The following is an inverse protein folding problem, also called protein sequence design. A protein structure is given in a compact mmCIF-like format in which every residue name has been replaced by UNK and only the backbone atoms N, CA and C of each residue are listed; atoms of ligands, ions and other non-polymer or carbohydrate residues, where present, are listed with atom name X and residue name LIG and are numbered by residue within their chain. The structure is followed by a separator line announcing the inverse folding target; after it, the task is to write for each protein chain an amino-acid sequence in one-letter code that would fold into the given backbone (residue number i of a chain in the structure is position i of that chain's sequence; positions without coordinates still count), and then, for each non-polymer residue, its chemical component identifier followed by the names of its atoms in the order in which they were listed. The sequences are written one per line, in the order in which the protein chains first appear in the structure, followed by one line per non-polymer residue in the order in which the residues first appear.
data_IF_230256843223
#
_entry.id   IF_230256843223
#
_cell.length_a   1.000
_cell.length_b   1.000
_cell.length_c   1.000
_cell.angle_alpha   90.00
_cell.angle_beta   90.00
_cell.angle_gamma   90.00
#
_symmetry.space_group_name_H-M   'P 1'
#
loop_
_entity.id
_entity.type
_entity.pdbx_description
1 polymer ?
#
# COMPACT_ATOMS: atom_id res chain seq x y z
N UNK A 1 35.04 -46.51 -39.70
CA UNK A 1 34.67 -45.55 -39.12
C UNK A 1 34.96 -45.66 -37.50
N UNK A 2 36.23 -44.72 -37.28
CA UNK A 2 37.14 -44.63 -35.97
C UNK A 2 36.85 -44.28 -34.63
N UNK A 3 36.98 -44.79 -33.51
CA UNK A 3 36.90 -44.90 -32.08
C UNK A 3 36.99 -42.94 -31.80
N UNK A 4 38.02 -42.79 -32.26
CA UNK A 4 37.93 -41.51 -31.94
C UNK A 4 37.03 -40.07 -32.77
N UNK A 5 36.17 -40.54 -33.66
CA UNK A 5 34.97 -39.98 -34.18
C UNK A 5 33.94 -39.89 -33.45
N UNK A 6 33.34 -40.83 -32.26
CA UNK A 6 32.74 -41.43 -31.49
C UNK A 6 32.66 -40.77 -30.28
N UNK A 7 33.98 -40.77 -29.54
CA UNK A 7 34.39 -39.74 -28.51
C UNK A 7 33.84 -38.20 -28.75
N UNK A 8 34.17 -38.04 -30.18
CA UNK A 8 34.51 -36.22 -30.70
C UNK A 8 33.08 -35.66 -30.18
N UNK A 9 32.01 -36.95 -31.13
CA UNK A 9 30.72 -36.45 -30.93
C UNK A 9 30.36 -36.75 -29.71
N UNK A 10 30.19 -37.36 -28.98
CA UNK A 10 29.53 -37.53 -27.34
C UNK A 10 30.60 -36.31 -26.71
N UNK A 11 31.78 -35.98 -26.66
CA UNK A 11 32.30 -34.66 -26.50
C UNK A 11 31.34 -33.20 -26.65
N UNK A 12 30.67 -33.09 -28.16
CA UNK A 12 30.55 -32.47 -28.49
C UNK A 12 29.06 -32.18 -28.00
N UNK A 13 28.20 -33.08 -27.75
CA UNK A 13 26.58 -33.32 -27.40
C UNK A 13 26.83 -33.40 -25.55
N UNK A 14 27.89 -33.28 -25.49
CA UNK A 14 28.05 -32.53 -23.56
C UNK A 14 27.95 -31.37 -23.59
N UNK A 15 28.90 -30.46 -24.39
CA UNK A 15 28.57 -28.81 -24.54
C UNK A 15 27.55 -28.04 -25.26
N UNK A 16 26.43 -28.94 -25.28
CA UNK A 16 25.09 -28.40 -25.74
C UNK A 16 24.02 -28.57 -24.41
N UNK A 17 24.86 -29.11 -23.88
CA UNK A 17 23.19 -29.53 -22.34
C UNK A 17 23.28 -28.47 -21.42
N UNK A 18 23.99 -27.50 -21.61
CA UNK A 18 24.24 -26.44 -20.53
C UNK A 18 23.22 -25.84 -20.23
N UNK A 19 22.21 -25.60 -20.62
CA UNK A 19 20.88 -24.68 -21.11
C UNK A 19 20.01 -26.07 -20.08
N UNK A 20 20.66 -26.89 -19.80
CA UNK A 20 19.18 -28.43 -19.11
C UNK A 20 19.11 -28.00 -17.52
N UNK A 21 20.37 -27.33 -17.02
CA UNK A 21 20.85 -27.02 -16.00
C UNK A 21 20.80 -25.63 -15.64
N UNK A 22 19.78 -24.98 -16.27
CA UNK A 22 19.45 -23.58 -15.32
C UNK A 22 18.08 -24.16 -14.78
N UNK A 23 18.18 -24.30 -13.79
CA UNK A 23 16.67 -24.28 -12.63
C UNK A 23 16.26 -23.03 -12.73
N UNK A 24 15.41 -22.61 -13.22
CA UNK A 24 14.56 -21.09 -13.37
C UNK A 24 14.27 -21.28 -12.05
N UNK A 25 14.38 -20.43 -10.99
CA UNK A 25 13.83 -20.36 -9.69
C UNK A 25 12.09 -20.32 -10.13
N UNK A 26 11.55 -20.83 -9.19
CA UNK A 26 9.96 -20.57 -9.68
C UNK A 26 9.47 -19.74 -9.24
N UNK A 27 10.47 -18.40 -8.66
CA UNK A 27 9.69 -17.21 -7.57
C UNK A 27 10.43 -16.40 -8.77
N UNK A 28 11.18 -16.72 -10.07
CA UNK A 28 11.31 -15.62 -11.10
C UNK A 28 10.49 -16.10 -12.34
N UNK A 29 9.15 -15.34 -12.19
CA UNK A 29 8.57 -15.28 -13.20
C UNK A 29 9.82 -14.35 -14.05
N UNK A 30 10.16 -14.76 -15.25
CA UNK A 30 10.98 -13.88 -16.12
C UNK A 30 9.85 -13.44 -17.26
N UNK A 31 9.49 -11.97 -16.62
CA UNK A 31 8.57 -11.51 -17.86
C UNK A 31 9.38 -10.89 -19.20
N UNK A 32 8.60 -12.01 -19.87
CA UNK A 32 9.17 -11.67 -21.28
C UNK A 32 8.47 -10.90 -21.96
N UNK A 33 7.21 -10.40 -21.63
CA UNK A 33 6.43 -9.08 -21.95
C UNK A 33 5.67 -8.38 -21.03
N UNK A 34 5.22 -7.29 -21.42
CA UNK A 34 4.95 -6.17 -20.79
C UNK A 34 3.75 -6.76 -20.11
N UNK A 35 2.90 -7.71 -20.67
CA UNK A 35 1.75 -8.07 -19.84
C UNK A 35 1.70 -8.82 -19.11
N UNK A 36 3.20 -9.95 -18.88
CA UNK A 36 3.69 -10.51 -17.68
C UNK A 36 3.83 -9.61 -16.60
N UNK A 37 4.53 -8.34 -16.91
CA UNK A 37 5.61 -7.59 -15.59
C UNK A 37 3.45 -6.89 -15.34
N UNK A 38 2.92 -6.69 -16.17
CA UNK A 38 1.89 -5.95 -15.23
C UNK A 38 0.82 -7.11 -14.42
N UNK A 39 0.78 -7.97 -15.03
CA UNK A 39 -0.04 -9.21 -13.93
C UNK A 39 0.75 -9.71 -12.85
N UNK A 40 2.34 -9.44 -13.29
CA UNK A 40 3.06 -9.45 -11.70
C UNK A 40 3.21 -8.03 -10.96
N UNK A 41 2.49 -7.07 -11.41
CA UNK A 41 2.69 -5.90 -10.78
C UNK A 41 1.31 -6.58 -9.68
N UNK A 42 -0.05 -6.53 -10.46
CA UNK A 42 -1.13 -6.73 -10.11
C UNK A 42 -1.43 -7.41 -8.90
N UNK A 43 -0.71 -9.26 -9.19
CA UNK A 43 -0.32 -10.38 -8.10
C UNK A 43 -0.07 -9.69 -6.85
N UNK A 44 1.52 -9.47 -7.06
CA UNK A 44 2.18 -9.30 -6.43
C UNK A 44 2.48 -8.16 -5.42
N UNK A 45 2.35 -6.69 -5.95
CA UNK A 45 2.79 -5.20 -5.58
C UNK A 45 1.66 -4.84 -5.33
N UNK A 46 0.54 -4.71 -6.11
CA UNK A 46 -0.62 -4.15 -5.25
C UNK A 46 -0.76 -4.96 -4.30
N UNK A 47 -1.62 -4.19 -3.24
CA UNK A 47 -2.63 -4.73 -2.31
C UNK A 47 -3.19 -5.43 -2.77
N UNK A 48 -4.09 -6.82 -2.37
CA UNK A 48 -4.67 -7.68 -2.86
C UNK A 48 -6.22 -7.34 -2.16
N UNK A 49 -7.07 -6.99 -2.94
CA UNK A 49 -8.27 -7.01 -2.54
C UNK A 49 -9.01 -8.23 -1.67
N UNK A 50 -8.29 -9.29 -2.12
CA UNK A 50 -8.71 -10.72 -1.77
C UNK A 50 -8.26 -10.81 -0.56
N UNK A 51 -7.67 -9.65 0.38
CA UNK A 51 -7.42 -10.30 1.61
C UNK A 51 -8.94 -10.22 2.77
N UNK A 52 -9.64 -9.87 2.26
CA UNK A 52 -10.53 -9.95 2.57
C UNK A 52 -11.53 -11.84 2.98
N UNK A 53 -10.95 -12.65 2.75
CA UNK A 53 -11.33 -13.57 2.73
C UNK A 53 -11.07 -14.70 3.87
N UNK A 54 -10.26 -14.13 4.54
CA UNK A 54 -9.84 -14.44 6.23
C UNK A 54 -9.85 -13.69 7.23
N UNK A 55 -10.87 -13.34 8.03
CA UNK A 55 -10.66 -12.84 9.44
C UNK A 55 -9.47 -12.95 10.15
N UNK A 56 -8.30 -12.13 9.27
CA UNK A 56 -7.20 -12.92 10.03
C UNK A 56 -6.99 -11.42 10.31
N UNK A 57 -6.84 -10.86 11.68
CA UNK A 57 -5.95 -9.95 11.78
C UNK A 57 -4.58 -9.13 11.31
N UNK A 58 -3.74 -10.40 11.08
CA UNK A 58 -2.44 -10.94 10.51
C UNK A 58 -2.39 -10.20 9.59
N UNK A 59 -3.62 -10.20 7.97
CA UNK A 59 -3.33 -10.47 6.79
C UNK A 59 -3.56 -8.70 6.48
N UNK A 60 -4.06 -7.67 7.54
CA UNK A 60 -4.77 -6.13 7.29
C UNK A 60 -3.13 -5.32 7.01
N UNK A 61 -2.98 -5.08 6.08
CA UNK A 61 -1.81 -3.94 5.48
C UNK A 61 -2.20 -2.84 6.27
N UNK A 62 -1.65 -1.69 7.04
CA UNK A 62 -1.93 -0.33 7.41
C UNK A 62 -3.14 -0.03 7.86
N UNK A 63 -4.04 -1.40 8.57
CA UNK A 63 -5.19 -1.22 9.76
C UNK A 63 -4.85 -0.30 11.09
N UNK A 64 -3.42 -0.80 10.90
CA UNK A 64 -3.09 -0.71 12.63
C UNK A 64 -2.84 1.24 12.61
N UNK A 65 -2.65 2.13 11.15
CA UNK A 65 -2.33 3.86 11.76
C UNK A 65 -3.59 4.14 11.95
N UNK A 66 -4.59 3.44 11.87
CA UNK A 66 -6.18 4.66 12.72
C UNK A 66 -5.67 3.94 13.93
N UNK A 67 -5.09 3.30 14.64
CA UNK A 67 -4.93 2.78 16.54
C UNK A 67 -3.78 3.30 17.20
N UNK A 68 -2.98 3.88 16.21
CA UNK A 68 -1.87 5.05 15.97
C UNK A 68 -2.62 6.81 16.48
N UNK A 69 -3.49 6.99 16.17
CA UNK A 69 -3.79 8.32 16.00
C UNK A 69 -5.03 8.49 17.15
N UNK A 70 -5.42 9.93 17.24
CA UNK A 70 -6.03 9.95 18.35
C UNK A 70 -7.68 9.48 17.97
N UNK A 71 -7.91 8.84 16.89
CA UNK A 71 -9.11 8.68 16.06
C UNK A 71 -10.31 7.44 16.43
N UNK A 72 -9.54 6.80 17.37
CA UNK A 72 -9.67 5.31 17.89
C UNK A 72 -10.02 5.42 19.30
N UNK A 73 -10.71 4.90 20.43
CA UNK A 73 -10.26 4.94 21.88
C UNK A 73 -11.02 3.45 22.05
N UNK A 74 -10.51 2.98 22.88
CA UNK A 74 -10.98 1.61 23.79
C UNK A 74 -12.43 1.71 24.34
N UNK A 75 -13.32 0.78 23.59
CA UNK A 75 -14.57 0.65 23.75
C UNK A 75 -15.01 -0.72 24.42
N UNK A 76 -14.84 -0.69 26.38
CA UNK A 76 -15.58 -1.68 26.93
C UNK A 76 -16.73 -2.29 26.92
N UNK A 77 -17.16 -3.11 26.64
CA UNK A 77 -18.67 -3.32 26.56
C UNK A 77 -18.79 -4.64 27.23
N UNK A 78 -17.61 -4.92 27.94
CA UNK A 78 -17.48 -6.23 29.65
C UNK A 78 -17.52 -7.77 28.38
N UNK A 79 -16.74 -7.65 27.17
CA UNK A 79 -17.43 -8.77 26.31
C UNK A 79 -15.80 -9.29 25.45
N UNK A 80 -15.22 -9.61 26.54
CA UNK A 80 -13.80 -9.84 25.71
C UNK A 80 -14.11 -11.39 24.52
N UNK A 81 -14.48 -10.86 23.24
CA UNK A 81 -15.04 -11.91 22.01
C UNK A 81 -13.22 -12.36 21.92
N UNK A 82 -12.91 -13.38 21.48
CA UNK A 82 -11.30 -14.41 21.09
C UNK A 82 -10.86 -13.23 19.68
N UNK A 83 -11.28 -12.74 18.98
CA UNK A 83 -11.15 -12.02 17.83
C UNK A 83 -10.71 -10.29 18.17
N UNK A 84 -10.31 -9.98 19.10
CA UNK A 84 -10.60 -8.37 19.45
C UNK A 84 -9.69 -7.86 19.13
N UNK A 85 -9.69 -6.76 17.78
CA UNK A 85 -8.67 -5.99 17.57
C UNK A 85 -8.03 -5.32 18.97
N UNK A 86 -8.27 -5.33 19.89
CA UNK A 86 -8.05 -4.43 21.04
C UNK A 86 -6.82 -5.69 21.49
N UNK A 87 -7.02 -7.14 21.61
CA UNK A 87 -6.35 -8.15 22.30
C UNK A 87 -4.74 -8.15 21.50
N UNK A 88 -5.34 -7.92 19.79
CA UNK A 88 -3.85 -8.17 18.82
C UNK A 88 -3.20 -7.25 18.54
N UNK A 89 -4.22 -5.80 18.06
CA UNK A 89 -3.42 -4.97 18.26
C UNK A 89 -2.94 -3.76 19.51
N UNK A 90 -3.16 -4.42 20.55
CA UNK A 90 -2.60 -3.75 21.74
C UNK A 90 -1.18 -3.31 21.23
N UNK A 91 -0.35 -3.40 21.00
CA UNK A 91 1.02 -3.16 20.95
C UNK A 91 0.86 -1.44 19.79
N UNK A 92 -0.02 -1.72 18.56
CA UNK A 92 -0.57 -0.49 18.46
C UNK A 92 -0.52 0.89 19.41
N UNK A 93 -1.95 0.47 19.84
CA UNK A 93 -2.98 1.47 20.30
C UNK A 93 -2.47 1.91 21.52
N UNK A 94 -1.61 1.00 22.13
CA UNK A 94 -0.77 1.53 23.84
C UNK A 94 0.78 1.79 23.32
N UNK A 95 0.86 2.24 22.37
CA UNK A 95 2.60 2.69 21.97
C UNK A 95 3.64 1.62 22.92
N UNK A 96 3.38 0.33 22.64
CA UNK A 96 4.42 -0.17 23.17
C UNK A 96 5.59 -0.30 22.81
N UNK A 97 6.75 -0.43 23.19
CA UNK A 97 8.27 -0.43 22.45
C UNK A 97 8.10 -1.74 21.52
N UNK A 98 7.09 -2.78 21.52
CA UNK A 98 7.26 -3.80 20.38
C UNK A 98 6.09 -3.93 20.27
N UNK A 99 5.49 -3.65 18.95
CA UNK A 99 4.10 -3.71 18.18
C UNK A 99 3.33 -4.76 18.06
N UNK A 100 3.83 -5.81 18.39
CA UNK A 100 3.82 -7.00 18.55
C UNK A 100 3.27 -7.96 19.71
N UNK A 101 3.45 -7.01 21.10
CA UNK A 101 3.37 -7.38 22.37
C UNK A 101 1.53 -7.13 22.49
N UNK A 102 0.64 -8.71 22.83
CA UNK A 102 -0.11 -8.53 23.07
C UNK A 102 -1.04 -7.88 24.25
N UNK A 103 -2.60 -8.16 24.79
CA UNK A 103 -2.80 -7.44 25.74
C UNK A 103 -2.45 -8.08 26.75
N UNK A 104 -2.18 -9.72 26.89
CA UNK A 104 -1.85 -10.33 27.97
C UNK A 104 -0.33 -10.30 28.28
N UNK A 105 0.52 -9.57 27.39
CA UNK A 105 1.57 -9.17 27.48
C UNK A 105 2.84 -10.31 26.95
N UNK A 106 2.28 -11.33 26.21
CA UNK A 106 2.97 -12.20 25.22
C UNK A 106 3.34 -11.35 24.35
N UNK A 107 4.18 -12.19 23.52
CA UNK A 107 4.83 -11.36 21.78
C UNK A 107 4.17 -12.08 21.14
N UNK A 108 3.92 -11.49 19.92
CA UNK A 108 3.66 -12.16 18.82
C UNK A 108 4.93 -11.53 17.59
N UNK A 109 5.68 -12.39 17.52
CA UNK A 109 6.61 -11.81 16.54
C UNK A 109 6.52 -11.82 15.17
N UNK A 110 5.20 -12.57 14.66
CA UNK A 110 5.03 -12.77 13.73
C UNK A 110 4.09 -11.35 13.08
N UNK A 111 3.10 -10.87 14.14
CA UNK A 111 2.51 -9.87 13.54
C UNK A 111 3.68 -8.37 13.59
N UNK A 112 4.91 -8.30 14.54
CA UNK A 112 5.69 -7.54 14.76
C UNK A 112 6.10 -6.95 13.20
N UNK A 113 6.61 -8.25 12.63
CA UNK A 113 7.41 -7.85 11.35
C UNK A 113 6.72 -7.98 10.08
N UNK A 114 5.13 -8.05 9.75
CA UNK A 114 4.39 -8.22 8.82
C UNK A 114 3.86 -7.23 8.02
N UNK A 115 3.86 -6.01 8.44
CA UNK A 115 4.26 -4.61 7.08
C UNK A 115 5.31 -4.35 6.83
N UNK A 116 6.45 -4.52 7.34
CA UNK A 116 7.56 -4.57 7.21
C UNK A 116 8.17 -5.58 6.19
N UNK A 117 8.03 -7.15 6.28
CA UNK A 117 8.21 -7.97 5.16
C UNK A 117 7.25 -7.66 3.52
N UNK A 118 6.12 -7.16 4.22
CA UNK A 118 5.10 -7.15 2.97
C UNK A 118 5.56 -6.11 2.13
N UNK A 119 6.10 -4.66 2.54
CA UNK A 119 6.24 -3.99 2.01
C UNK A 119 7.25 -4.01 1.11
N UNK A 120 9.08 -4.64 2.17
CA UNK A 120 9.85 -5.28 1.30
C UNK A 120 10.06 -6.44 0.19
N UNK A 121 8.97 -7.19 0.45
CA UNK A 121 8.55 -8.04 -0.34
C UNK A 121 7.69 -7.37 -2.26
N UNK A 122 7.01 -6.15 -1.89
CA UNK A 122 6.26 -5.36 -2.73
C UNK A 122 7.60 -5.00 -3.75
N UNK A 123 8.85 -3.87 -2.65
CA UNK A 123 9.57 -3.26 -2.93
C UNK A 123 10.56 -4.38 -4.17
N UNK A 124 11.11 -5.22 -4.05
CA UNK A 124 11.50 -6.63 -4.83
C UNK A 124 10.47 -6.88 -6.08
N UNK A 125 9.24 -6.93 -6.17
CA UNK A 125 8.57 -7.16 -6.88
C UNK A 125 8.81 -5.70 -7.96
N UNK A 126 8.46 -4.74 -7.28
CA UNK A 126 8.74 -3.09 -8.39
C UNK A 126 9.95 -3.23 -8.91
N UNK A 127 11.07 -3.77 -8.15
CA UNK A 127 12.45 -4.14 -8.16
C UNK A 127 13.06 -4.87 -9.64
N UNK A 128 12.40 -5.87 -9.63
CA UNK A 128 12.03 -6.81 -10.70
C UNK A 128 11.53 -6.76 -11.86
N UNK A 129 10.28 -5.87 -12.00
CA UNK A 129 9.62 -5.62 -13.38
C UNK A 129 10.27 -3.82 -13.93
N UNK A 130 10.98 -3.17 -12.75
CA UNK A 130 11.61 -1.88 -13.31
C UNK A 130 12.82 -2.78 -14.30
N UNK A 131 13.68 -3.68 -13.49
CA UNK A 131 14.83 -4.46 -14.28
C UNK A 131 14.28 -5.32 -15.86
N UNK A 132 13.21 -5.93 -15.95
CA UNK A 132 12.90 -7.13 -16.53
C UNK A 132 12.44 -5.94 -17.67
N UNK A 133 11.67 -5.01 -17.30
CA UNK A 133 11.35 -3.99 -18.43
C UNK A 133 12.03 -3.37 -19.52
N UNK A 134 13.48 -3.63 -18.78
CA UNK A 134 14.66 -2.56 -19.49
C UNK A 134 15.14 -3.77 -20.82
N UNK A 135 14.65 -4.82 -20.85
CA UNK A 135 14.54 -6.01 -21.65
C UNK A 135 13.55 -6.14 -22.45
N UNK A 136 12.21 -5.60 -22.29
CA UNK A 136 11.04 -5.56 -23.46
C UNK A 136 11.70 -5.51 -24.78
N UNK A 137 11.11 -6.00 -25.52
CA UNK A 137 10.59 -5.29 -26.85
C UNK A 137 9.96 -3.86 -27.72
N UNK A 138 10.79 -3.56 -28.06
CA UNK A 138 9.68 -1.82 -28.01
C UNK A 138 9.51 -1.65 -30.05
N UNK A 139 9.16 -2.45 -30.21
CA UNK A 139 9.00 -2.55 -31.93
C UNK A 139 7.43 -2.12 -31.89
N UNK A 140 6.81 -2.42 -31.39
CA UNK A 140 5.28 -1.95 -31.75
C UNK A 140 5.38 -0.43 -30.78
N UNK A 141 3.73 0.32 -31.07
CA UNK A 141 3.35 1.37 -30.10
C UNK A 141 2.81 0.54 -28.66
N UNK A 142 2.05 -1.05 -28.85
CA UNK A 142 1.63 -1.45 -28.01
C UNK A 142 2.54 -1.47 -27.06
N UNK A 143 3.58 -2.49 -27.31
CA UNK A 143 4.94 -2.72 -26.40
C UNK A 143 5.00 -1.47 -25.77
N UNK A 144 5.71 0.13 -26.79
CA UNK A 144 5.53 1.24 -26.07
C UNK A 144 5.24 2.20 -24.91
N UNK A 145 3.87 1.87 -24.99
CA UNK A 145 2.57 2.08 -24.11
C UNK A 145 3.15 1.01 -23.05
N UNK A 146 2.82 -0.50 -23.20
CA UNK A 146 2.74 -1.05 -22.35
C UNK A 146 4.28 -0.94 -21.03
N UNK A 147 5.62 -0.61 -22.13
CA UNK A 147 6.63 -0.30 -21.20
C UNK A 147 6.26 1.02 -20.41
N UNK A 148 5.62 1.70 -20.93
CA UNK A 148 5.54 3.15 -20.49
C UNK A 148 4.86 3.05 -18.93
N UNK A 149 3.37 1.88 -19.30
CA UNK A 149 2.84 1.42 -18.12
C UNK A 149 3.26 0.96 -17.04
N UNK A 150 4.13 0.01 -17.12
CA UNK A 150 4.57 -0.99 -16.10
C UNK A 150 5.55 -0.96 -14.99
N UNK A 151 6.89 0.77 -15.87
CA UNK A 151 7.50 1.32 -15.47
C UNK A 151 6.99 2.66 -14.61
N UNK A 152 6.14 3.23 -15.59
CA UNK A 152 5.12 4.06 -14.44
C UNK A 152 4.49 3.31 -13.62
N UNK A 153 3.93 2.73 -13.08
CA UNK A 153 3.44 2.14 -11.52
C UNK A 153 4.34 1.34 -11.08
N UNK A 154 5.68 0.68 -11.33
CA UNK A 154 6.24 -0.31 -10.62
C UNK A 154 7.42 0.70 -9.41
N UNK A 155 7.76 2.10 -10.45
CA UNK A 155 7.99 3.19 -9.59
C UNK A 155 7.29 3.84 -8.45
N UNK A 156 5.98 3.87 -9.05
CA UNK A 156 4.51 4.49 -8.05
C UNK A 156 4.74 3.44 -6.73
N UNK A 157 4.52 2.79 -7.15
CA UNK A 157 4.50 1.55 -6.29
C UNK A 157 5.72 1.15 -5.08
N UNK A 158 7.25 1.59 -5.36
CA UNK A 158 8.30 1.49 -5.00
C UNK A 158 8.43 2.78 -4.15
N UNK A 159 7.72 3.92 -4.85
CA UNK A 159 8.16 5.12 -3.81
C UNK A 159 6.71 4.92 -2.59
N UNK A 160 5.34 4.65 -3.03
CA UNK A 160 4.58 4.37 -2.26
C UNK A 160 5.04 3.57 -1.05
N UNK A 161 5.75 2.52 -1.22
CA UNK A 161 6.17 1.49 0.07
C UNK A 161 7.48 1.88 0.57
N UNK A 162 8.17 2.70 0.54
CA UNK A 162 9.11 3.29 0.49
C UNK A 162 8.96 4.63 1.74
N UNK A 163 7.82 5.31 1.04
CA UNK A 163 7.50 6.60 1.58
C UNK A 163 6.78 6.27 3.49
N UNK A 164 5.72 4.72 3.10
CA UNK A 164 5.16 4.40 3.98
C UNK A 164 5.92 3.54 5.48
N UNK A 165 7.34 3.21 4.86
CA UNK A 165 8.32 2.31 5.57
C UNK A 165 9.42 3.72 6.27
N UNK A 166 9.39 4.38 5.45
CA UNK A 166 10.14 5.53 6.25
C UNK A 166 9.68 6.45 7.50
N UNK A 167 8.21 6.81 7.46
CA UNK A 167 7.16 7.10 8.50
C UNK A 167 6.64 5.96 9.58
N UNK A 168 6.66 4.65 8.58
CA UNK A 168 6.34 3.93 10.30
C UNK A 168 7.84 3.44 11.26
N UNK A 169 8.96 3.16 10.14
CA UNK A 169 10.23 2.81 11.14
C UNK A 169 11.16 3.85 11.10
N UNK A 170 11.01 5.15 10.34
CA UNK A 170 12.30 6.07 10.60
C UNK A 170 11.83 7.32 11.48
N UNK A 171 12.48 7.82 11.70
CA UNK A 171 12.66 9.43 12.18
C UNK A 171 11.49 10.25 11.19
N UNK A 172 10.86 10.86 12.03
CA UNK A 172 9.69 11.81 10.95
C UNK A 172 11.12 12.35 10.15
N UNK A 173 10.29 12.86 8.64
CA UNK A 173 11.49 14.14 8.17
C UNK A 173 11.47 15.52 9.25
N UNK A 174 12.47 16.11 8.90
CA UNK A 174 12.97 17.25 9.73
C UNK A 174 14.22 17.62 8.75
N UNK A 175 14.04 19.20 7.94
CA UNK A 175 14.47 19.51 6.94
C UNK A 175 16.30 19.59 7.85
N UNK A 176 16.23 20.06 8.87
CA UNK A 176 17.72 20.58 9.80
C UNK A 176 18.29 18.90 10.22
N UNK A 177 17.40 17.64 10.27
CA UNK A 177 17.82 16.82 11.14
C UNK A 177 18.45 14.99 10.20
N UNK A 178 17.06 15.27 9.10
CA UNK A 178 17.24 14.48 8.07
C UNK A 178 18.11 13.28 7.43
N UNK A 179 19.47 14.55 7.83
CA UNK A 179 20.64 13.75 6.96
C UNK A 179 21.38 13.20 8.08
N UNK A 180 20.72 13.04 9.20
CA UNK A 180 21.78 12.05 10.34
C UNK A 180 20.63 10.98 10.88
N UNK A 181 19.67 11.38 10.65
CA UNK A 181 17.94 10.52 10.95
C UNK A 181 18.29 9.19 10.48
N UNK A 182 18.60 8.19 11.17
CA UNK A 182 18.22 6.98 10.65
C UNK A 182 16.19 6.40 10.11
N UNK A 183 16.72 6.30 8.76
CA UNK A 183 15.50 5.69 8.15
C UNK A 183 15.43 4.62 7.42
N UNK A 184 15.19 3.99 6.44
CA UNK A 184 15.25 2.63 6.17
C UNK A 184 16.11 2.24 5.36
N UNK A 185 16.60 0.93 5.25
CA UNK A 185 17.57 0.52 4.24
C UNK A 185 16.73 0.36 2.90
N UNK A 186 17.70 0.90 1.65
CA UNK A 186 17.45 0.97 0.46
C UNK A 186 18.10 -0.26 -0.23
N UNK A 187 17.07 -0.95 -0.56
CA UNK A 187 17.15 -2.40 -1.81
C UNK A 187 16.60 -1.95 -3.27
N UNK A 188 17.68 -1.31 -4.22
CA UNK A 188 17.03 -1.07 -5.13
C UNK A 188 17.01 -1.79 -6.11
N UNK A 189 17.38 -2.89 -5.83
CA UNK A 189 17.57 -4.20 -7.05
C UNK A 189 17.01 -5.26 -6.87
N UNK A 190 16.71 -6.38 -7.61
CA UNK A 190 16.19 -7.54 -7.08
C UNK A 190 16.79 -8.48 -7.04
N UNK A 191 18.21 -8.67 -7.30
CA UNK A 191 18.80 -9.88 -6.65
C UNK A 191 19.02 -9.95 -5.09
N UNK A 192 19.02 -11.31 -4.93
CA UNK A 192 18.90 -11.73 -3.29
C UNK A 192 20.41 -11.92 -2.77
N UNK A 193 20.82 -10.99 -2.01
CA UNK A 193 22.10 -11.51 -1.09
C UNK A 193 22.11 -11.57 0.21
N UNK A 194 22.87 -12.30 0.67
CA UNK A 194 23.41 -12.73 2.16
C UNK A 194 24.18 -11.75 2.65
N UNK A 195 23.30 -10.48 2.45
CA UNK A 195 24.46 -8.93 3.52
C UNK A 195 23.51 -8.83 4.33
N UNK A 196 23.92 -7.91 5.71
CA UNK A 196 23.41 -7.14 6.14
C UNK A 196 23.16 -5.72 5.50
N UNK A 197 21.89 -5.20 5.09
CA UNK A 197 21.28 -4.45 5.32
C UNK A 197 21.63 -3.15 6.39
N UNK A 198 22.33 -1.69 5.87
CA UNK A 198 22.35 -0.64 6.96
C UNK A 198 21.05 0.44 6.80
N UNK A 199 20.39 1.28 7.87
CA UNK A 199 19.56 1.66 7.61
C UNK A 199 20.27 3.24 6.79
N UNK A 200 19.54 3.61 5.75
CA UNK A 200 19.81 4.98 5.01
C UNK A 200 19.06 5.64 5.96
N UNK A 201 20.21 7.28 5.85
CA UNK A 201 19.18 8.23 6.43
C UNK A 201 17.81 9.05 6.01
N UNK A 202 17.15 9.49 6.59
CA UNK A 202 15.66 9.76 6.52
C UNK A 202 15.50 10.54 4.99
N UNK A 203 16.75 11.37 4.54
CA UNK A 203 16.94 12.67 3.83
C UNK A 203 17.23 11.53 2.59
N UNK A 204 18.14 10.17 2.45
CA UNK A 204 18.53 9.27 1.18
C UNK A 204 17.06 8.61 0.99
N UNK A 205 16.54 8.19 2.06
CA UNK A 205 15.14 7.44 1.45
C UNK A 205 13.95 8.49 0.74
N UNK A 206 13.91 9.43 1.30
CA UNK A 206 12.95 10.62 0.62
C UNK A 206 13.78 11.25 -0.46
N UNK A 207 14.73 11.27 -0.76
CA UNK A 207 15.33 11.38 -2.06
C UNK A 207 15.01 10.04 -3.34
N UNK A 208 15.59 8.99 -2.63
CA UNK A 208 14.93 8.12 -3.51
C UNK A 208 13.30 7.80 -4.12
N UNK A 209 12.31 8.12 -2.71
CA UNK A 209 11.00 8.32 -3.11
C UNK A 209 10.51 9.16 -3.98
N UNK A 210 11.50 10.46 -4.22
CA UNK A 210 11.29 11.90 -4.90
C UNK A 210 11.75 11.60 -6.16
N UNK A 211 12.75 10.86 -6.37
CA UNK A 211 13.16 10.48 -8.30
C UNK A 211 12.03 9.36 -8.55
N UNK A 212 11.82 8.17 -7.35
CA UNK A 212 10.68 7.39 -8.26
C UNK A 212 9.66 7.91 -8.62
N UNK A 213 9.18 8.97 -7.75
CA UNK A 213 7.61 9.84 -8.12
C UNK A 213 8.35 10.26 -9.27
N UNK A 214 9.36 11.30 -9.07
CA UNK A 214 9.93 11.97 -10.95
C UNK A 214 9.64 10.52 -12.04
N UNK A 215 10.53 9.63 -11.75
CA UNK A 215 10.45 8.37 -13.15
C UNK A 215 9.25 8.11 -13.41
N UNK A 216 8.02 8.08 -12.38
CA UNK A 216 6.46 7.53 -12.60
C UNK A 216 6.16 8.57 -13.49
N UNK A 217 6.41 9.88 -13.49
CA UNK A 217 5.52 10.91 -13.62
C UNK A 217 6.19 10.81 -15.14
N UNK A 218 7.36 10.94 -15.55
CA UNK A 218 7.92 10.59 -16.83
C UNK A 218 7.20 9.89 -17.50
N UNK A 219 7.17 8.30 -17.27
CA UNK A 219 6.57 7.07 -18.00
C UNK A 219 4.93 7.18 -17.96
N UNK A 220 4.12 7.66 -17.11
CA UNK A 220 3.20 7.65 -17.05
C UNK A 220 2.23 9.34 -17.96
N UNK A 221 3.23 9.96 -17.76
CA UNK A 221 2.59 10.80 -19.24
C UNK A 221 2.71 10.79 -20.73
N UNK A 222 3.52 9.40 -20.58
CA UNK A 222 3.66 8.51 -22.25
C UNK A 222 2.90 7.76 -22.35
N UNK A 223 2.12 7.08 -21.22
CA UNK A 223 1.40 6.24 -20.97
C UNK A 223 -0.06 6.89 -21.59
N UNK A 224 -0.96 6.77 -22.71
CA UNK A 224 -1.95 7.35 -23.02
C UNK A 224 -3.57 7.17 -23.24
N UNK A 225 -3.48 5.73 -22.42
CA UNK A 225 -4.52 4.76 -22.15
C UNK A 225 -4.96 5.40 -21.13
N UNK A 226 -6.59 5.40 -21.54
CA UNK A 226 -7.47 6.04 -19.66
C UNK A 226 -7.40 4.39 -19.13
N UNK A 227 -7.45 5.13 -17.82
CA UNK A 227 -7.43 3.98 -16.54
C UNK A 227 -8.67 3.42 -16.60
N UNK A 228 -8.72 1.96 -16.33
CA UNK A 228 -9.82 1.09 -16.37
C UNK A 228 -10.13 0.63 -14.76
N UNK A 229 -10.07 0.97 -13.78
CA UNK A 229 -9.86 1.28 -12.55
C UNK A 229 -9.31 2.00 -11.23
N UNK A 230 -10.12 2.22 -10.65
CA UNK A 230 -9.59 3.21 -9.38
C UNK A 230 -8.18 2.22 -8.31
N UNK A 231 -8.19 1.31 -8.67
CA UNK A 231 -7.38 0.35 -7.78
C UNK A 231 -6.01 0.23 -8.59
N UNK A 232 -5.81 0.72 -9.67
CA UNK A 232 -4.58 1.17 -10.51
C UNK A 232 -3.79 3.00 -10.31
N UNK A 233 -2.70 2.49 -10.17
CA UNK A 233 -2.04 3.83 -10.37
C UNK A 233 -2.37 4.52 -11.65
N UNK A 234 -2.68 5.73 -11.77
CA UNK A 234 -2.01 6.45 -13.18
C UNK A 234 -1.90 8.02 -12.41
N UNK A 235 -1.12 8.85 -13.22
CA UNK A 235 -0.79 10.04 -13.35
C UNK A 235 -1.30 11.26 -12.27
N UNK A 236 -2.80 10.80 -11.91
CA UNK A 236 -3.46 11.78 -10.90
C UNK A 236 -3.49 10.87 -9.56
N UNK A 237 -3.17 9.67 -9.33
CA UNK A 237 -2.84 9.22 -8.13
C UNK A 237 -0.89 9.11 -7.60
N UNK A 238 -0.37 9.64 -8.77
CA UNK A 238 0.53 10.14 -8.25
C UNK A 238 1.05 11.52 -7.82
N UNK A 239 0.30 12.23 -8.90
CA UNK A 239 0.38 13.50 -8.00
C UNK A 239 -0.43 14.37 -6.47
N UNK A 240 -1.26 12.99 -6.24
CA UNK A 240 -1.64 12.69 -4.93
C UNK A 240 -0.57 12.85 -3.90
N UNK A 241 -0.29 11.70 -4.69
CA UNK A 241 0.86 10.79 -3.62
C UNK A 241 2.16 11.95 -3.25
N UNK A 242 2.47 12.40 -4.75
CA UNK A 242 4.19 13.69 -4.83
C UNK A 242 3.76 14.72 -3.51
N UNK A 243 2.07 15.22 -3.50
CA UNK A 243 1.29 16.33 -2.95
C UNK A 243 1.52 15.88 -1.60
N UNK A 244 1.77 14.55 -0.98
CA UNK A 244 1.82 14.10 -0.02
C UNK A 244 3.08 13.88 0.97
N UNK A 245 4.02 13.55 -0.09
CA UNK A 245 5.12 13.20 0.26
C UNK A 245 5.63 14.74 0.10
N UNK A 246 5.48 15.54 -0.52
CA UNK A 246 6.23 17.31 -0.34
C UNK A 246 6.00 17.45 0.75
N UNK A 247 4.46 17.52 1.21
CA UNK A 247 4.01 17.69 2.80
C UNK A 247 4.87 17.50 3.93
N UNK A 248 4.95 16.27 3.67
CA UNK A 248 5.75 15.22 4.80
C UNK A 248 7.23 16.21 4.68
N UNK A 249 7.95 16.24 3.56
CA UNK A 249 9.35 17.09 3.57
C UNK A 249 8.93 18.77 4.26
N UNK A 250 7.76 18.97 4.07
CA UNK A 250 7.78 20.46 4.99
C UNK A 250 8.24 21.13 3.59
N UNK A 251 7.81 20.61 2.08
CA UNK A 251 8.42 21.37 0.80
C UNK A 251 6.67 22.08 0.60
N UNK A 252 6.43 23.15 0.90
CA UNK A 252 5.25 23.51 0.65
C UNK A 252 4.76 23.72 -0.63
N UNK A 253 5.81 24.75 -1.47
CA UNK A 253 5.49 25.27 -2.87
C UNK A 253 5.42 24.01 -3.29
N UNK A 254 6.16 22.87 -2.83
CA UNK A 254 5.86 21.46 -4.52
C UNK A 254 4.71 20.41 -3.56
N UNK A 255 4.10 20.64 -2.74
CA UNK A 255 3.04 20.30 -2.01
C UNK A 255 1.75 20.48 -2.79
N UNK A 256 1.87 22.15 -2.91
CA UNK A 256 0.81 22.98 -3.54
C UNK A 256 0.88 22.45 -4.84
N UNK A 257 1.86 22.91 -5.89
CA UNK A 257 1.62 22.71 -7.04
C UNK A 257 1.72 21.11 -7.59
N UNK A 258 1.33 19.81 -6.52
CA UNK A 258 1.37 18.76 -7.03
C UNK A 258 -0.27 18.79 -6.69
N UNK A 259 -0.46 19.37 -5.60
CA UNK A 259 -1.86 19.29 -4.98
C UNK A 259 -3.16 20.02 -6.61
N UNK A 260 -2.65 21.05 -7.05
CA UNK A 260 -2.89 21.97 -8.16
C UNK A 260 -3.03 20.82 -9.45
N UNK A 261 -2.15 20.13 -9.48
CA UNK A 261 -2.48 19.03 -10.63
C UNK A 261 -3.72 18.10 -10.60
N UNK A 262 -3.62 17.91 -9.27
CA UNK A 262 -4.84 17.03 -9.11
C UNK A 262 -5.96 17.68 -8.94
N UNK A 263 -5.84 18.85 -8.85
CA UNK A 263 -7.43 19.39 -8.99
C UNK A 263 -7.79 19.91 -10.19
N UNK A 264 -6.65 20.07 -10.85
CA UNK A 264 -7.28 20.65 -12.66
C UNK A 264 -7.68 19.40 -13.25
N UNK A 265 -7.52 18.08 -12.64
CA UNK A 265 -8.26 17.09 -13.11
C UNK A 265 -9.09 16.48 -12.99
N UNK A 266 -9.79 16.56 -11.27
CA UNK A 266 -10.59 16.18 -10.38
C UNK A 266 -11.02 16.94 -9.43
N UNK A 267 -11.98 18.23 -9.76
CA UNK A 267 -11.84 19.20 -8.79
C UNK A 267 -13.19 19.15 -7.93
N UNK A 268 -13.73 18.15 -8.71
CA UNK A 268 -15.27 17.71 -8.05
C UNK A 268 -15.46 17.25 -6.38
N UNK A 269 -16.03 17.48 -5.87
CA UNK A 269 -16.36 17.07 -4.36
C UNK A 269 -17.83 16.55 -4.18
N UNK A 270 -17.91 15.54 -3.48
CA UNK A 270 -19.19 14.66 -3.17
C UNK A 270 -20.07 15.46 -2.44
N UNK A 271 -21.12 15.77 -3.41
CA UNK A 271 -22.07 16.89 -2.58
C UNK A 271 -23.38 15.95 -1.69
N UNK A 272 -22.76 16.41 -0.36
CA UNK A 272 -23.23 15.56 1.11
C UNK A 272 -24.65 15.75 1.01
N UNK A 273 -24.98 17.14 0.92
CA UNK A 273 -26.73 17.79 0.62
C UNK A 273 -27.66 16.91 0.41
N UNK A 274 -27.03 16.24 -1.03
CA UNK A 274 -27.73 15.66 -1.79
C UNK A 274 -27.89 13.90 -2.41
N UNK A 275 -26.75 13.84 -1.90
CA UNK A 275 -26.34 11.98 -1.92
C UNK A 275 -26.01 12.06 -0.05
N UNK A 276 -26.49 11.74 0.75
CA UNK A 276 -25.90 10.50 1.69
C UNK A 276 -25.57 9.57 1.92
N UNK A 277 -25.05 9.03 0.66
CA UNK A 277 -23.51 7.98 -0.23
C UNK A 277 -22.54 8.13 0.79
N UNK A 278 -22.21 6.71 1.64
CA UNK A 278 -20.59 6.55 1.92
C UNK A 278 -19.49 7.47 0.89
N UNK A 279 -18.37 8.19 1.32
CA UNK A 279 -17.51 8.87 0.91
C UNK A 279 -16.89 8.02 0.70
N UNK A 280 -16.39 6.74 1.52
CA UNK A 280 -14.96 6.16 1.09
C UNK A 280 -15.51 4.56 0.42
N UNK A 281 -16.16 4.95 -0.69
CA UNK A 281 -16.57 4.01 -1.85
C UNK A 281 -16.10 3.94 -2.92
N UNK A 282 -15.51 2.87 -3.78
CA UNK A 282 -15.24 3.00 -5.49
C UNK A 282 -15.79 3.96 -6.52
N UNK A 283 -16.73 3.99 -6.03
CA UNK A 283 -17.34 5.20 -6.87
C UNK A 283 -17.93 6.60 -6.35
N UNK A 284 -17.32 6.82 -5.68
CA UNK A 284 -17.39 8.18 -4.80
C UNK A 284 -16.45 9.18 -5.85
N UNK A 285 -17.25 9.84 -6.14
CA UNK A 285 -16.41 11.30 -6.93
C UNK A 285 -14.94 11.68 -6.75
N UNK A 286 -14.92 11.52 -5.21
CA UNK A 286 -13.78 12.07 -4.63
C UNK A 286 -12.27 11.16 -4.58
N UNK A 287 -12.71 9.70 -4.86
CA UNK A 287 -11.90 8.56 -4.77
C UNK A 287 -11.26 8.59 -6.04
N UNK A 288 -9.90 8.71 -5.77
CA UNK A 288 -8.53 9.48 -6.92
C UNK A 288 -7.60 7.57 -6.78
N UNK A 289 -7.69 6.61 -5.81
CA UNK A 289 -6.75 5.50 -6.04
C UNK A 289 -7.02 4.92 -4.72
N UNK A 290 -7.67 3.61 -4.48
CA UNK A 290 -7.52 2.53 -3.70
C UNK A 290 -6.99 1.11 -3.90
N UNK A 291 -6.15 1.06 -3.02
CA UNK A 291 -5.40 -0.14 -3.29
C UNK A 291 -6.39 -1.53 -2.79
N UNK A 292 -7.58 -1.02 -1.87
CA UNK A 292 -8.61 -2.12 -1.27
C UNK A 292 -8.26 -1.93 0.57
N UNK A 293 -9.17 -2.53 1.08
CA UNK A 293 -9.06 -2.38 2.32
C UNK A 293 -10.59 -2.64 2.70
N UNK A 294 -11.08 -4.06 3.64
CA UNK A 294 -12.48 -3.68 4.59
C UNK A 294 -12.32 -3.88 5.27
N UNK A 295 -11.14 -4.10 6.31
CA UNK A 295 -11.18 -4.68 7.91
C UNK A 295 -11.62 -3.23 8.63
N UNK A 296 -11.19 -2.16 8.04
CA UNK A 296 -11.55 -0.98 9.28
C UNK A 296 -13.19 -0.75 9.82
N UNK A 297 -13.73 -0.86 8.26
CA UNK A 297 -15.28 -0.99 9.27
C UNK A 297 -15.97 -2.23 10.31
N UNK A 298 -14.99 -3.30 9.97
CA UNK A 298 -15.37 -4.06 10.74
C UNK A 298 -14.85 -3.61 12.70
N UNK A 299 -13.21 -3.28 12.46
CA UNK A 299 -12.59 -2.82 14.08
C UNK A 299 -13.54 -1.13 14.67
N UNK A 300 -13.91 -0.42 13.30
CA UNK A 300 -14.34 0.56 14.27
C UNK A 300 -16.22 0.64 13.89
N UNK A 301 -16.77 -0.28 13.65
CA UNK A 301 -18.23 0.02 13.69
C UNK A 301 -18.95 -0.94 14.46
N UNK A 302 -18.28 -1.99 14.93
CA UNK A 302 -19.21 -2.87 15.64
C UNK A 302 -19.41 -3.07 16.94
N UNK A 303 -18.74 -2.03 17.48
CA UNK A 303 -18.21 -2.37 19.40
C UNK A 303 -17.59 -4.00 19.73
N UNK A 304 -17.86 -4.73 18.92
CA UNK A 304 -17.77 -6.11 19.23
C UNK A 304 -16.06 -6.26 18.92
N UNK A 305 -15.11 -5.22 18.67
CA UNK A 305 -13.80 -5.65 18.39
C UNK A 305 -13.17 -5.05 19.62
N UNK A 306 -13.69 -4.28 20.47
CA UNK A 306 -13.12 -3.83 21.69
C UNK A 306 -12.62 -1.93 21.59
N UNK A 307 -12.86 -1.44 20.11
CA UNK A 307 -12.32 -0.62 19.55
C UNK A 307 -13.33 0.32 19.40
N UNK A 308 -13.76 1.58 19.19
CA UNK A 308 -14.32 2.71 18.75
C UNK A 308 -13.90 4.10 18.77
N UNK A 309 -14.92 4.66 17.65
CA UNK A 309 -14.11 6.29 17.69
C UNK A 309 -14.63 7.00 19.23
N UNK A 310 -13.39 7.83 18.94
CA UNK A 310 -12.75 8.90 20.47
C UNK A 310 -13.81 9.94 20.56
N UNK A 311 -14.92 9.54 21.40
CA UNK A 311 -15.90 10.35 21.76
C UNK A 311 -15.09 11.52 21.88
N UNK A 312 -14.25 12.31 22.41
CA UNK A 312 -13.57 13.55 21.94
C UNK A 312 -13.50 14.90 20.88
N UNK A 313 -12.83 13.16 20.14
CA UNK A 313 -13.09 13.26 18.20
C UNK A 313 -14.55 13.88 18.12
N UNK A 314 -15.28 12.76 18.46
CA UNK A 314 -16.98 12.98 17.74
C UNK A 314 -17.09 14.07 18.37
N UNK A 315 -16.94 14.83 19.90
CA UNK A 315 -17.47 15.71 20.45
C UNK A 315 -17.12 17.58 19.67
N UNK A 316 -15.81 17.32 19.17
CA UNK A 316 -15.29 18.11 18.54
C UNK A 316 -16.13 18.52 16.94
N UNK A 317 -17.15 17.72 16.59
CA UNK A 317 -17.75 18.11 15.44
C UNK A 317 -18.84 19.25 16.15
N UNK A 318 -19.28 19.98 15.60
CA UNK A 318 -20.50 21.04 15.75
C UNK A 318 -21.94 20.35 15.35
N UNK A 319 -22.37 20.62 16.21
CA UNK A 319 -23.96 20.37 15.89
C UNK A 319 -24.73 20.07 14.27
N UNK A 320 -23.99 21.61 13.82
CA UNK A 320 -24.42 21.83 12.58
C UNK A 320 -23.65 21.19 11.37
N UNK A 321 -22.60 20.60 11.65
CA UNK A 321 -21.88 19.91 10.90
C UNK A 321 -21.98 18.60 10.08
N UNK A 322 -22.36 18.28 9.22
CA UNK A 322 -23.09 17.05 8.63
C UNK A 322 -22.25 15.99 8.12
N UNK A 323 -21.16 16.02 8.50
CA UNK A 323 -20.06 14.32 8.89
C UNK A 323 -20.59 14.68 9.91
N UNK A 324 -20.90 15.02 11.49
CA UNK A 324 -21.18 14.58 12.68
C UNK A 324 -22.40 13.74 12.42
N UNK A 325 -23.47 13.67 11.66
CA UNK A 325 -24.83 13.15 11.30
C UNK A 325 -24.60 11.74 10.53
N UNK A 326 -24.23 12.09 9.39
CA UNK A 326 -23.42 11.52 8.17
C UNK A 326 -22.32 10.30 8.24
N UNK A 327 -21.45 10.78 9.08
CA UNK A 327 -20.09 9.82 9.32
C UNK A 327 -20.16 8.97 10.49
N UNK A 328 -21.03 9.26 11.57
CA UNK A 328 -20.79 8.61 12.54
C UNK A 328 -22.33 8.21 13.06
N UNK A 329 -22.70 7.07 13.46
CA UNK A 329 -23.61 6.80 14.74
C UNK A 329 -23.46 6.66 16.06
N UNK A 330 -23.97 7.10 16.84
CA UNK A 330 -24.05 7.15 17.94
C UNK A 330 -25.00 5.92 18.91
N UNK A 331 -24.31 5.11 19.45
CA UNK A 331 -24.62 4.18 20.22
C UNK A 331 -24.86 4.89 21.98
N UNK A 332 -25.84 4.18 23.28
CA UNK A 332 -25.76 4.96 24.44
C UNK A 332 -24.33 4.88 25.05
N UNK A 333 -23.50 4.02 24.56
CA UNK A 333 -22.03 3.81 25.16
C UNK A 333 -21.09 3.79 24.16
N UNK A 334 -20.96 4.05 22.84
CA UNK A 334 -19.94 4.07 21.80
C UNK A 334 -20.38 5.10 20.84
N UNK A 335 -19.33 5.04 19.86
CA UNK A 335 -19.28 5.65 18.37
C UNK A 335 -18.71 5.41 17.27
N UNK A 336 -19.64 4.76 16.57
CA UNK A 336 -19.12 4.08 15.47
C UNK A 336 -18.53 5.07 14.55
N UNK A 337 -18.44 4.30 13.35
CA UNK A 337 -17.66 5.21 12.27
C UNK A 337 -19.28 4.61 10.62
N UNK A 338 -19.61 5.31 10.07
CA UNK A 338 -20.74 5.04 8.94
C UNK A 338 -20.25 5.40 7.92
N UNK A 339 -18.92 6.23 7.55
CA UNK A 339 -18.47 6.80 6.17
C UNK A 339 -18.04 5.92 4.41
N UNK A 340 -17.86 4.95 5.49
CA UNK A 340 -17.71 3.58 4.76
C UNK A 340 -18.75 2.26 3.98
N UNK A 341 -18.68 2.20 2.71
CA UNK A 341 -20.17 1.15 2.85
C UNK A 341 -20.18 -0.23 3.61
N UNK A 342 -19.17 -1.03 3.32
CA UNK A 342 -18.78 -2.31 3.69
C UNK A 342 -19.48 -2.69 5.31
N UNK A 343 -19.40 -1.59 6.08
CA UNK A 343 -19.77 -1.64 7.45
C UNK A 343 -21.57 -2.19 7.56
N UNK A 344 -21.87 -1.42 6.82
CA UNK A 344 -23.13 -2.23 6.73
C UNK A 344 -23.42 -3.53 6.18
N UNK A 345 -23.25 -4.06 5.21
CA UNK A 345 -23.22 -5.26 4.28
C UNK A 345 -22.63 -6.17 5.33
N UNK A 346 -22.53 -6.79 6.66
CA UNK A 346 -22.35 -7.65 7.31
C UNK A 346 -23.61 -7.75 8.73
N UNK A 347 -24.34 -6.65 8.72
CA UNK A 347 -26.15 -6.66 9.39
C UNK A 347 -26.53 -7.39 8.13
N UNK A 348 -26.98 -8.70 8.44
CA UNK A 348 -28.22 -9.51 7.74
C UNK A 348 -29.38 -8.57 6.50
N UNK A 349 -29.15 -7.01 6.50
CA UNK A 349 -30.28 -6.09 5.91
C UNK A 349 -29.81 -4.33 5.79
N UNK A 350 -29.46 -3.95 5.17
CA UNK A 350 -29.10 -2.73 3.96
C UNK A 350 -30.13 -1.84 5.09
N UNK A 351 -30.00 -1.01 5.97
CA UNK A 351 -30.94 -0.04 6.07
C UNK A 351 -31.50 0.70 4.98
N UNK A 352 -32.79 0.09 4.31
CA UNK A 352 -34.08 0.92 4.00
C UNK A 352 -34.16 2.47 4.40
N UNK A 353 -33.36 3.03 3.29
CA UNK A 353 -33.30 4.89 3.19
C UNK A 353 -35.07 4.70 3.05
N UNK A 354 -35.61 5.34 4.39
CA UNK A 354 -36.36 6.19 4.83
C UNK A 354 -36.44 7.42 4.24
#
# INVERSE_FOLDING_TARGET
MNIKHWTILLASAMLASCNFLEEYSQDQADGNSWTDLDELLIGDCYMSVNATQEFNYSSNYGMFLHLLADEMDEYNNGSVIMFDAKYYMFGYWTWQPRVGTQEDYSADYYQENKTWTKCYKCINVANNVLESAEKLPLATETEKQGYHKVKGEAHFLRAFYYFWLVNLYGQPYSPTTAKTDLGVPLKVNSEVYDVKYQRNTVEEVYAHVTADLQASEEHLKQYTAKRKSIYRADITSLYLLASRVYLYMQNWDKAVEYADKVLAVKPDLQNMNSDNSYIEKKNCIETIFSMGGDDLPVMMGMGSCGMGVNNSMYAAYSLNDMRKELWFWKYTSFVGLTKHPDFLYRSSSPPEKT
#
